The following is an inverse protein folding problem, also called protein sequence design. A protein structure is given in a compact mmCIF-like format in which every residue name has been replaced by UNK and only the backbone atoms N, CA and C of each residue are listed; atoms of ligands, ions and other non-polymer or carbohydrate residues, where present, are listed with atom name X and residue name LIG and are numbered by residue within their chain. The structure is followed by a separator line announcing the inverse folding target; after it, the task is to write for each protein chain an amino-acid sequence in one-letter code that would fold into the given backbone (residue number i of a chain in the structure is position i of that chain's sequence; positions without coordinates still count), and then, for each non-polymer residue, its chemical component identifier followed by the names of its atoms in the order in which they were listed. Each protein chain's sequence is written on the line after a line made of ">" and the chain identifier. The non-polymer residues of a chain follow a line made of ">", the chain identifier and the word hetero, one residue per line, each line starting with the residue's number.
data_IF_272307963765
#
_entry.id   IF_272307963765
#
_cell.length_a   1.000
_cell.length_b   1.000
_cell.length_c   1.000
_cell.angle_alpha   90.00
_cell.angle_beta   90.00
_cell.angle_gamma   90.00
#
_symmetry.space_group_name_H-M   'P 1'
#
loop_
_entity.id
_entity.type
_entity.pdbx_description
1 polymer ?
#
# COMPACT_ATOMS: atom_id res chain seq x y z
N UNK A 1 -15.76 14.81 20.73
CA UNK A 1 -15.09 15.10 19.66
C UNK A 1 -14.28 14.96 19.16
N UNK A 2 -13.06 15.39 20.08
CA UNK A 2 -11.79 15.15 19.79
C UNK A 2 -11.24 13.51 18.86
N UNK A 3 -11.66 12.51 20.36
CA UNK A 3 -11.54 11.13 20.15
C UNK A 3 -11.50 10.08 18.60
N UNK A 4 -13.58 11.32 18.04
CA UNK A 4 -13.86 10.37 16.97
C UNK A 4 -13.19 11.22 15.50
N UNK A 5 -12.18 12.14 16.12
CA UNK A 5 -11.71 12.97 14.74
C UNK A 5 -10.28 11.98 14.60
N UNK A 6 -10.06 11.54 15.83
CA UNK A 6 -9.03 10.61 15.60
C UNK A 6 -8.53 9.50 15.48
N UNK A 7 -10.18 8.74 15.36
CA UNK A 7 -10.70 7.56 14.87
C UNK A 7 -11.11 7.56 13.83
N UNK A 8 -11.32 8.58 12.84
CA UNK A 8 -11.58 8.66 11.65
C UNK A 8 -9.97 8.97 11.03
N UNK A 9 -9.79 9.43 11.23
CA UNK A 9 -7.89 9.85 10.89
C UNK A 9 -7.31 8.60 10.63
N UNK A 10 -7.43 7.50 11.78
CA UNK A 10 -7.24 6.56 11.91
C UNK A 10 -7.56 5.09 10.85
N UNK A 11 -8.42 5.24 10.68
CA UNK A 11 -9.42 4.33 9.31
C UNK A 11 -8.75 4.70 8.43
N UNK A 12 -8.89 6.27 7.79
CA UNK A 12 -8.31 6.86 6.34
C UNK A 12 -6.98 6.47 6.47
N UNK A 13 -6.21 6.76 7.48
CA UNK A 13 -4.64 6.08 7.16
C UNK A 13 -4.62 4.76 7.12
N UNK A 14 -5.48 3.69 7.66
CA UNK A 14 -5.48 2.59 7.23
C UNK A 14 -5.62 2.02 5.88
N UNK A 15 -6.70 2.22 5.40
CA UNK A 15 -6.99 2.25 4.09
C UNK A 15 -6.17 2.90 2.97
N UNK A 16 -5.59 3.83 3.18
CA UNK A 16 -4.53 4.54 1.90
C UNK A 16 -3.25 3.56 2.04
N UNK A 17 -2.79 3.10 3.81
CA UNK A 17 -1.54 2.14 4.00
C UNK A 17 -1.56 0.84 3.09
N UNK A 18 -3.14 0.27 3.24
CA UNK A 18 -3.86 -1.02 2.74
C UNK A 18 -3.58 -0.90 1.34
N UNK A 19 -4.48 -0.04 0.62
CA UNK A 19 -4.14 0.15 -0.47
C UNK A 19 -2.68 0.37 -1.74
N UNK A 20 -2.02 1.36 -0.97
CA UNK A 20 -0.54 1.25 -0.91
C UNK A 20 0.23 0.22 -1.06
N UNK A 21 -0.04 -0.74 0.25
CA UNK A 21 1.07 -2.00 -0.17
C UNK A 21 -0.01 -2.97 -1.05
N UNK A 22 -1.09 -3.40 -1.29
CA UNK A 22 -2.17 -4.06 -2.20
C UNK A 22 -1.53 -3.35 -3.44
N UNK A 23 -1.30 -2.38 -3.95
CA UNK A 23 -0.89 -1.70 -5.15
C UNK A 23 -0.30 -2.31 -6.17
N UNK A 24 1.05 -3.19 -5.99
CA UNK A 24 1.65 -3.95 -6.50
C UNK A 24 0.94 -5.22 -7.21
N UNK A 25 0.15 -5.84 -6.12
CA UNK A 25 -0.76 -6.84 -6.51
C UNK A 25 -1.74 -6.64 -7.73
N UNK A 26 -2.32 -5.49 -7.38
CA UNK A 26 -3.39 -5.05 -8.26
C UNK A 26 -3.58 -4.06 -9.40
N UNK A 27 -2.51 -3.14 -9.36
CA UNK A 27 -2.66 -2.74 -10.57
C UNK A 27 -0.58 -2.39 -11.10
N UNK A 28 0.07 -3.31 -10.53
CA UNK A 28 1.52 -3.58 -10.84
C UNK A 28 2.36 -2.20 -11.03
N UNK A 29 1.93 -1.08 -9.87
CA UNK A 29 2.28 0.57 -9.72
C UNK A 29 4.06 0.37 -9.29
N UNK A 30 3.69 0.01 -8.17
CA UNK A 30 4.92 0.26 -6.92
C UNK A 30 5.57 -1.45 -7.47
N UNK A 31 5.51 -2.19 -8.09
CA UNK A 31 6.65 -3.11 -8.56
C UNK A 31 7.60 -2.81 -8.41
N UNK A 32 8.76 -3.04 -7.84
CA UNK A 32 10.48 -3.49 -7.93
C UNK A 32 11.02 -3.75 -9.17
N UNK A 33 11.39 -3.33 -9.60
CA UNK A 33 12.28 -4.37 -10.61
C UNK A 33 12.75 -5.41 -10.39
N UNK A 34 12.72 -6.36 -10.88
CA UNK A 34 12.86 -7.89 -10.80
C UNK A 34 14.31 -8.20 -10.31
N UNK A 35 14.43 -8.78 -9.60
CA UNK A 35 16.09 -9.06 -9.09
C UNK A 35 16.78 -9.90 -10.07
N UNK A 36 18.45 -9.50 -10.62
CA UNK A 36 18.96 -10.37 -11.83
C UNK A 36 18.78 -11.48 -11.47
N UNK A 37 18.37 -12.50 -10.10
CA UNK A 37 18.70 -13.49 -10.27
C UNK A 37 17.09 -14.74 -10.56
N UNK A 38 15.98 -14.24 -10.80
CA UNK A 38 14.64 -14.31 -11.08
C UNK A 38 14.47 -13.54 -12.47
N UNK A 39 15.28 -13.02 -13.57
CA UNK A 39 15.14 -12.69 -14.80
C UNK A 39 15.14 -13.58 -15.99
N UNK A 40 14.42 -14.01 -16.51
CA UNK A 40 14.85 -14.93 -17.26
C UNK A 40 15.13 -14.42 -18.60
N UNK A 41 16.13 -15.62 -19.02
CA UNK A 41 17.67 -15.18 -20.36
C UNK A 41 17.26 -15.20 -21.49
#
# INVERSE_FOLDING_TARGET
>A
MKKTLFSALAVIATVVATLVASSACWWFIYQPEEPVSLQDK
#
